data_IF_900119544553
#
_entry.id   IF_900119544553
#
_cell.length_a   1.000
_cell.length_b   1.000
_cell.length_c   1.000
_cell.angle_alpha   90.00
_cell.angle_beta   90.00
_cell.angle_gamma   90.00
#
_symmetry.space_group_name_H-M   'P 1'
#
loop_
_entity.id
_entity.type
_entity.pdbx_description
1 polymer ?
#
# COMPACT_ATOMS: atom_id res chain seq x y z
N UNK A 1 -9.48 -5.77 5.69
CA UNK A 1 -9.89 -6.89 5.32
C UNK A 1 -9.01 -7.69 6.15
N UNK A 2 -9.50 -9.18 6.15
CA UNK A 2 -8.55 -10.17 7.09
C UNK A 2 -8.48 -11.59 6.24
N UNK A 3 -7.76 -12.32 6.61
CA UNK A 3 -7.74 -13.33 5.63
C UNK A 3 -6.76 -14.43 6.99
N UNK A 4 -7.05 -15.56 6.47
CA UNK A 4 -7.34 -17.29 7.56
C UNK A 4 -5.50 -17.39 7.32
N UNK A 5 -4.56 -17.78 8.01
CA UNK A 5 -3.08 -17.92 8.64
C UNK A 5 -3.17 -18.77 9.63
N UNK A 6 -2.63 -19.89 9.34
CA UNK A 6 -2.09 -21.24 9.49
C UNK A 6 -0.25 -21.10 9.89
N UNK A 7 -0.09 -21.69 11.59
CA UNK A 7 1.27 -22.04 11.99
C UNK A 7 1.39 -23.55 11.99
N UNK A 8 2.72 -23.50 11.46
CA UNK A 8 3.21 -25.04 11.00
C UNK A 8 3.60 -25.40 12.29
N UNK A 9 3.38 -26.63 12.88
CA UNK A 9 4.21 -26.62 14.34
C UNK A 9 5.15 -27.93 14.16
N UNK A 10 5.64 -28.17 12.69
CA UNK A 10 6.82 -28.65 12.10
C UNK A 10 7.69 -27.72 11.47
N UNK A 11 8.09 -26.64 11.52
CA UNK A 11 8.44 -25.53 10.80
C UNK A 11 9.81 -25.37 10.20
N UNK A 12 10.59 -26.24 11.56
CA UNK A 12 12.21 -26.65 10.97
C UNK A 12 12.49 -27.39 10.15
N UNK A 13 11.50 -28.33 9.27
CA UNK A 13 11.18 -29.28 8.19
C UNK A 13 11.15 -29.17 7.12
N UNK A 14 10.58 -27.74 6.94
CA UNK A 14 9.46 -26.80 5.57
C UNK A 14 10.93 -25.87 5.41
N UNK A 15 11.05 -25.93 4.15
CA UNK A 15 11.53 -24.67 3.05
C UNK A 15 11.06 -23.41 3.52
N UNK A 16 11.74 -22.26 3.65
CA UNK A 16 10.78 -20.57 4.10
C UNK A 16 9.98 -20.44 3.33
N UNK A 17 9.97 -20.90 1.80
CA UNK A 17 8.62 -20.83 0.93
C UNK A 17 7.62 -20.92 1.44
N UNK A 18 7.59 -22.20 1.72
CA UNK A 18 6.37 -23.37 2.64
C UNK A 18 5.92 -22.38 4.00
N UNK A 19 6.53 -21.77 4.27
CA UNK A 19 6.29 -21.01 5.81
C UNK A 19 5.93 -19.62 5.54
N UNK A 20 5.28 -19.17 4.03
CA UNK A 20 4.87 -18.08 4.00
C UNK A 20 3.09 -18.04 4.49
N UNK A 21 3.19 -16.45 5.08
CA UNK A 21 1.68 -16.03 5.72
C UNK A 21 0.58 -15.63 4.40
N UNK A 22 -0.57 -16.04 4.36
CA UNK A 22 -1.01 -15.23 3.69
C UNK A 22 -1.91 -13.67 4.00
N UNK A 23 -1.29 -12.50 2.96
CA UNK A 23 -2.09 -10.95 4.11
C UNK A 23 -3.29 -10.39 2.22
N UNK A 24 -4.15 -9.61 3.75
CA UNK A 24 -5.30 -9.17 2.42
C UNK A 24 -3.95 -8.19 1.46
N UNK A 25 -3.89 -8.32 0.16
CA UNK A 25 -3.28 -7.28 -0.75
C UNK A 25 -4.27 -7.01 -2.00
N UNK A 26 -3.22 -6.37 -2.77
CA UNK A 26 -4.13 -5.64 -4.28
C UNK A 26 -3.94 -7.50 -4.92
N UNK A 27 -4.97 -7.66 -5.96
CA UNK A 27 -5.50 -8.56 -6.79
C UNK A 27 -5.33 -7.92 -7.80
N UNK A 28 -6.28 -6.63 -8.31
CA UNK A 28 -5.67 -5.73 -9.61
C UNK A 28 -6.09 -4.16 -9.01
N UNK A 29 -5.38 -3.57 -9.37
CA UNK A 29 -4.96 -2.01 -8.94
C UNK A 29 -4.61 -1.64 -10.37
N UNK A 30 -5.02 -0.16 -10.16
CA UNK A 30 -5.09 1.00 -11.40
C UNK A 30 -4.08 1.84 -10.85
N UNK A 31 -3.57 2.91 -11.87
CA UNK A 31 -2.53 3.90 -11.17
C UNK A 31 -3.82 5.30 -11.29
N UNK A 32 -4.06 5.97 -10.89
CA UNK A 32 -4.42 7.45 -11.31
C UNK A 32 -3.43 8.43 -10.68
N UNK A 33 -3.76 9.61 -11.60
CA UNK A 33 -3.04 10.57 -11.43
C UNK A 33 -3.57 11.80 -11.10
N UNK A 34 -3.49 12.69 -9.98
CA UNK A 34 -3.87 14.31 -9.83
C UNK A 34 -2.84 15.48 -9.97
N UNK A 35 -3.24 16.33 -9.92
CA UNK A 35 -2.65 17.55 -10.28
C UNK A 35 -2.67 17.86 -8.35
N UNK A 36 -1.44 18.22 -8.04
CA UNK A 36 -0.50 18.92 -6.70
C UNK A 36 -0.61 20.38 -6.78
N UNK A 37 -1.98 21.47 -6.52
CA UNK A 37 -1.61 22.56 -6.43
C UNK A 37 -0.63 23.04 -5.70
N UNK A 38 0.06 24.15 -6.31
CA UNK A 38 0.98 25.31 -5.59
C UNK A 38 2.42 24.68 -6.12
N UNK A 39 2.58 23.62 -6.92
CA UNK A 39 3.75 23.31 -7.47
C UNK A 39 5.08 24.43 -8.10
N UNK A 40 6.32 24.96 -7.91
CA UNK A 40 6.58 25.84 -9.22
C UNK A 40 6.50 25.35 -10.44
N UNK A 41 6.53 26.38 -11.25
CA UNK A 41 6.68 26.71 -12.60
C UNK A 41 7.79 25.49 -13.54
N UNK A 42 8.11 24.98 -13.10
CA UNK A 42 9.66 24.21 -13.28
C UNK A 42 9.49 22.80 -13.04
N UNK A 43 8.37 22.05 -12.46
CA UNK A 43 8.70 21.18 -11.65
C UNK A 43 6.97 20.62 -12.12
N UNK A 44 6.64 19.50 -12.38
CA UNK A 44 5.76 18.72 -12.76
C UNK A 44 4.83 18.51 -11.85
N UNK A 45 3.41 19.14 -11.63
CA UNK A 45 2.50 19.04 -10.60
C UNK A 45 1.71 17.50 -10.11
N UNK A 46 2.21 16.47 -11.20
CA UNK A 46 1.47 15.17 -11.23
C UNK A 46 2.06 13.99 -10.68
N UNK A 47 1.23 13.60 -9.73
CA UNK A 47 1.17 12.65 -9.10
C UNK A 47 0.58 11.41 -9.08
N UNK A 48 0.86 10.24 -9.45
CA UNK A 48 0.11 9.12 -9.48
C UNK A 48 0.00 8.40 -8.35
N UNK A 49 -0.86 7.54 -8.08
CA UNK A 49 -1.27 6.15 -6.91
C UNK A 49 -1.83 5.41 -7.05
N UNK A 50 -1.56 4.42 -6.83
CA UNK A 50 -2.57 3.07 -7.09
C UNK A 50 -3.79 2.93 -6.37
N UNK A 51 -4.83 2.88 -6.52
CA UNK A 51 -6.03 2.68 -6.79
C UNK A 51 -6.63 0.68 -7.25
N UNK A 52 -6.75 0.30 -5.37
CA UNK A 52 -7.35 -0.87 -5.54
C UNK A 52 -8.82 -1.18 -6.44
N UNK A 53 -8.72 -2.07 -7.31
CA UNK A 53 -10.09 -2.76 -7.97
C UNK A 53 -10.07 -3.95 -7.07
N UNK A 54 -9.72 -4.18 -7.03
CA UNK A 54 -10.26 -5.96 -6.04
C UNK A 54 -8.57 -6.38 -5.58
N UNK A 55 -9.35 -7.23 -3.97
CA UNK A 55 -8.03 -7.24 -2.97
C UNK A 55 -8.44 -9.16 -3.02
N UNK A 56 -7.19 -9.71 -2.61
CA UNK A 56 -7.24 -11.26 -2.18
C UNK A 56 -6.27 -11.67 -1.05
N UNK A 57 -6.09 -12.64 -0.33
CA UNK A 57 -5.68 -13.36 0.37
C UNK A 57 -4.42 -13.92 -0.47
N UNK A 58 -3.17 -13.59 -0.08
CA UNK A 58 -2.54 -14.03 -0.71
C UNK A 58 -0.82 -13.55 -0.81
N UNK A 59 0.01 -14.18 -0.81
CA UNK A 59 1.83 -13.29 -0.41
C UNK A 59 1.59 -12.20 -0.51
N UNK A 60 2.25 -11.10 -0.23
CA UNK A 60 2.39 -9.64 0.13
C UNK A 60 4.01 -10.06 -1.48
N UNK A 61 3.30 -9.11 -1.92
CA UNK A 61 4.26 -8.48 -3.19
C UNK A 61 5.17 -7.55 -3.11
N UNK A 62 6.64 -7.65 -3.00
CA UNK A 62 7.79 -6.98 -2.74
C UNK A 62 8.12 -6.55 -3.76
N UNK A 63 7.34 -6.38 -4.90
CA UNK A 63 8.10 -5.35 -5.73
C UNK A 63 7.40 -4.48 -6.52
N UNK A 64 6.38 -4.10 -5.60
CA UNK A 64 5.53 -2.61 -5.57
C UNK A 64 5.09 -2.21 -4.28
N UNK A 65 4.82 -3.35 -3.41
CA UNK A 65 4.49 -3.33 -1.47
C UNK A 65 5.69 -3.40 -0.59
N UNK A 66 5.32 -2.17 0.34
CA UNK A 66 6.30 -2.49 2.13
C UNK A 66 5.08 -3.81 2.65
N UNK A 67 5.89 -4.76 3.12
CA UNK A 67 5.43 -6.00 3.48
C UNK A 67 5.91 -5.68 4.81
N UNK A 68 5.25 -4.83 5.57
CA UNK A 68 5.69 -4.40 7.27
C UNK A 68 4.51 -4.86 7.94
N UNK A 69 4.97 -5.01 9.53
CA UNK A 69 4.09 -5.47 10.74
C UNK A 69 3.22 -4.43 11.06
N UNK A 70 3.54 -2.98 10.64
CA UNK A 70 2.88 -1.84 11.60
C UNK A 70 2.54 -1.15 9.89
N UNK A 71 1.66 -0.78 9.82
CA UNK A 71 0.65 -0.33 9.16
C UNK A 71 0.95 1.74 8.86
N UNK A 72 1.62 1.59 7.91
CA UNK A 72 1.86 3.35 7.47
C UNK A 72 0.67 4.05 7.54
N UNK A 73 0.64 4.74 8.21
CA UNK A 73 -0.69 5.79 8.68
C UNK A 73 -0.81 6.56 7.46
N UNK A 74 -1.85 6.01 6.97
CA UNK A 74 -3.06 6.75 5.57
C UNK A 74 -3.41 7.96 6.14
N UNK A 75 -3.07 9.04 4.87
CA UNK A 75 -3.91 10.19 5.12
C UNK A 75 -2.71 10.99 6.37
N UNK A 76 -1.90 10.88 6.31
CA UNK A 76 -0.53 11.51 7.30
C UNK A 76 -0.26 12.89 6.11
N UNK A 77 -0.15 13.85 6.48
CA UNK A 77 0.37 14.98 5.87
C UNK A 77 1.28 15.50 6.75
N UNK A 78 3.03 15.64 6.48
CA UNK A 78 3.70 16.33 7.32
C UNK A 78 3.43 17.97 7.21
N UNK A 79 2.67 18.40 5.71
CA UNK A 79 2.81 20.01 5.85
C UNK A 79 1.06 20.47 6.43
N UNK A 80 1.40 22.05 7.00
CA UNK A 80 -0.08 22.28 7.48
C UNK A 80 -0.93 22.44 6.63
N UNK A 81 -1.89 21.61 6.50
CA UNK A 81 -3.64 21.72 5.61
C UNK A 81 -3.70 23.18 5.33
N UNK A 82 -3.71 23.59 4.69
CA UNK A 82 -3.97 25.68 4.65
C UNK A 82 -5.80 24.94 4.68
N UNK A 83 -6.70 25.83 5.20
CA UNK A 83 -7.71 26.08 5.15
C UNK A 83 -7.97 26.38 3.39
N UNK A 84 -8.37 26.00 2.88
CA UNK A 84 -8.59 26.61 1.52
C UNK A 84 -9.76 27.85 2.06
N UNK A 85 -9.24 28.86 2.80
CA UNK A 85 -10.12 29.59 2.64
C UNK A 85 -10.95 29.93 1.26
N UNK A 86 -11.93 30.17 1.11
CA UNK A 86 -13.15 29.81 0.12
C UNK A 86 -13.00 31.60 -0.11
N UNK A 87 -12.30 32.19 -0.71
CA UNK A 87 -12.56 33.71 -1.46
C UNK A 87 -14.13 33.98 -1.93
#
# INVERSE_FOLDING_TARGET
>A
GYCMTRHINGKLFLPKYALSQDVCTYRDFIYRTVEIPGCPHHVAPYFSYPVALSCKCGKCNTDYSDCTHEAVKTNYCTKPQKSYLVG
#
